data_IF_650673560349
#
_entry.id   IF_650673560349
#
_cell.length_a   1.000
_cell.length_b   1.000
_cell.length_c   1.000
_cell.angle_alpha   90.00
_cell.angle_beta   90.00
_cell.angle_gamma   90.00
#
_symmetry.space_group_name_H-M   'P 1'
#
loop_
_entity.id
_entity.type
_entity.pdbx_description
1 polymer ?
#
# COMPACT_ATOMS: atom_id res chain seq x y z
N UNK A 1 18.14 2.07 -6.53
CA UNK A 1 16.83 2.55 -7.00
C UNK A 1 16.78 3.86 -6.12
N UNK A 2 15.77 5.22 -6.47
CA UNK A 2 15.71 6.18 -5.91
C UNK A 2 15.14 5.97 -4.40
N UNK A 3 14.57 5.11 -3.82
CA UNK A 3 14.58 4.72 -2.28
C UNK A 3 16.16 4.33 -1.52
N UNK A 4 16.39 3.94 -2.37
CA UNK A 4 18.01 3.81 -1.71
C UNK A 4 18.53 5.15 -1.15
N UNK A 5 18.82 6.36 -2.38
CA UNK A 5 18.51 7.61 -2.45
C UNK A 5 17.88 8.59 -1.14
N UNK A 6 16.74 8.09 -0.46
CA UNK A 6 16.04 8.53 -0.05
C UNK A 6 16.38 7.85 1.37
N UNK A 7 17.08 7.31 1.42
CA UNK A 7 17.34 6.59 3.05
C UNK A 7 18.87 7.25 3.08
N UNK A 8 19.42 7.36 2.32
CA UNK A 8 20.48 7.76 2.49
C UNK A 8 20.55 9.94 2.96
N UNK A 9 19.61 10.02 2.39
CA UNK A 9 19.25 11.25 2.62
C UNK A 9 18.33 11.75 3.80
N UNK A 10 18.42 10.55 5.20
CA UNK A 10 17.32 10.75 6.29
C UNK A 10 15.93 10.67 5.97
N UNK A 11 15.26 10.45 4.48
CA UNK A 11 13.88 10.49 4.54
C UNK A 11 13.23 9.55 5.40
N UNK A 12 12.29 10.06 6.31
CA UNK A 12 11.69 9.18 7.43
C UNK A 12 10.57 8.09 6.48
N UNK A 13 10.08 8.66 5.56
CA UNK A 13 8.91 7.58 4.56
C UNK A 13 9.07 7.86 3.20
N UNK A 14 8.75 6.66 2.67
CA UNK A 14 8.72 6.65 0.90
C UNK A 14 7.04 5.94 0.76
N UNK A 15 6.77 6.48 -0.40
CA UNK A 15 5.02 5.93 -1.17
C UNK A 15 6.01 5.63 -2.52
N UNK A 16 6.01 3.97 -2.44
CA UNK A 16 5.54 3.44 -3.71
C UNK A 16 3.97 3.31 -4.53
N UNK A 17 4.19 4.49 -5.17
CA UNK A 17 3.18 4.85 -6.05
C UNK A 17 3.51 5.05 -7.66
N UNK A 18 2.32 4.73 -8.41
CA UNK A 18 2.29 5.49 -9.70
C UNK A 18 1.03 6.82 -9.96
N UNK A 19 0.66 6.76 -9.11
CA UNK A 19 -0.49 8.05 -8.72
C UNK A 19 -2.01 7.23 -9.25
N UNK A 20 -1.65 6.11 -9.00
CA UNK A 20 -2.89 5.30 -9.33
C UNK A 20 -3.46 5.27 -11.21
N UNK A 21 -1.86 5.13 -11.38
CA UNK A 21 -1.85 5.14 -13.22
C UNK A 21 -2.25 6.36 -13.61
N UNK A 22 -2.26 7.44 -13.35
CA UNK A 22 -2.72 8.50 -13.73
C UNK A 22 -1.31 9.45 -14.09
N UNK A 23 -0.42 9.78 -13.77
CA UNK A 23 1.21 10.34 -13.65
C UNK A 23 1.63 9.78 -15.15
N UNK A 24 2.35 8.93 -15.15
CA UNK A 24 3.52 8.30 -16.00
C UNK A 24 2.72 6.78 -16.78
N UNK A 25 2.00 7.19 -17.53
CA UNK A 25 1.07 5.74 -18.00
C UNK A 25 2.66 4.86 -18.53
N UNK A 26 2.30 3.23 -18.50
CA UNK A 26 2.94 2.51 -18.83
C UNK A 26 4.22 2.07 -17.36
N UNK A 27 3.89 2.99 -16.06
CA UNK A 27 4.54 2.67 -15.15
C UNK A 27 3.93 1.79 -14.32
N UNK A 28 4.83 0.68 -14.25
CA UNK A 28 4.85 -0.75 -13.36
C UNK A 28 3.78 -0.63 -12.46
N UNK A 29 2.91 -1.67 -12.14
CA UNK A 29 2.39 -1.89 -10.60
C UNK A 29 3.36 -2.02 -9.88
N UNK A 30 2.74 -0.83 -8.73
CA UNK A 30 3.37 -0.45 -7.36
C UNK A 30 3.58 -1.72 -6.42
N UNK A 31 3.08 -2.87 -6.91
CA UNK A 31 3.20 -4.07 -5.68
C UNK A 31 4.55 -5.08 -6.35
N UNK A 32 4.47 -4.87 -7.51
CA UNK A 32 5.99 -5.06 -8.53
C UNK A 32 7.38 -4.50 -7.72
N UNK A 33 6.96 -3.23 -7.73
CA UNK A 33 7.83 -2.00 -7.28
C UNK A 33 8.74 -2.83 -5.96
N UNK A 34 7.37 -2.59 -4.81
CA UNK A 34 7.74 -3.05 -4.01
C UNK A 34 8.18 -4.70 -3.72
N UNK A 35 7.90 -5.69 -4.48
CA UNK A 35 8.45 -6.54 -4.46
C UNK A 35 9.92 -6.61 -4.81
N UNK A 36 10.06 -5.61 -6.10
CA UNK A 36 11.84 -5.57 -6.25
C UNK A 36 12.87 -4.69 -5.10
N UNK A 37 11.79 -3.86 -4.45
CA UNK A 37 12.51 -3.03 -3.33
C UNK A 37 12.71 -3.76 -2.37
N UNK A 38 11.94 -5.38 -1.99
CA UNK A 38 12.29 -5.91 -1.21
C UNK A 38 13.47 -7.51 -1.46
N UNK A 39 13.24 -7.59 -2.81
CA UNK A 39 14.32 -8.44 -3.21
C UNK A 39 15.64 -7.80 -3.02
N UNK A 40 15.68 -6.69 -3.74
CA UNK A 40 17.31 -5.99 -4.03
C UNK A 40 17.59 -4.89 -3.02
N UNK A 41 16.86 -4.16 -2.02
CA UNK A 41 17.09 -3.16 -1.59
C UNK A 41 16.17 -3.77 -0.38
N UNK A 42 16.49 -4.40 0.71
CA UNK A 42 15.70 -5.05 2.32
C UNK A 42 16.48 -3.91 3.19
N UNK A 43 17.17 -3.49 3.06
CA UNK A 43 18.13 -2.83 3.91
C UNK A 43 17.36 -1.31 4.08
N UNK A 44 17.00 -0.85 3.34
CA UNK A 44 15.23 0.29 2.95
C UNK A 44 14.26 0.34 4.22
N UNK A 45 13.83 -0.82 4.55
CA UNK A 45 13.16 -1.23 5.08
C UNK A 45 12.99 -1.20 6.76
N UNK A 46 14.57 -1.31 6.62
CA UNK A 46 15.13 -0.70 8.33
C UNK A 46 15.30 0.60 8.63
N UNK A 47 15.49 1.38 7.75
CA UNK A 47 15.92 2.91 7.77
C UNK A 47 15.55 3.41 7.78
N UNK A 48 13.78 3.64 6.99
CA UNK A 48 13.13 4.42 6.92
C UNK A 48 11.47 3.34 6.33
N UNK A 49 10.25 4.16 6.74
CA UNK A 49 8.79 3.29 6.09
C UNK A 49 8.65 3.65 4.79
N UNK A 50 8.19 2.50 4.79
CA UNK A 50 7.71 2.35 3.11
C UNK A 50 6.05 1.93 3.05
N UNK A 51 5.79 2.75 2.54
CA UNK A 51 4.13 2.61 2.03
C UNK A 51 4.04 2.63 0.71
N UNK A 52 2.66 2.28 0.53
CA UNK A 52 2.19 1.51 -1.12
C UNK A 52 0.59 2.17 -1.30
N UNK A 53 0.38 2.48 -2.35
CA UNK A 53 -0.67 2.71 -2.99
C UNK A 53 -0.80 2.05 -4.60
N UNK A 54 -2.30 2.09 -5.01
CA UNK A 54 -2.81 1.57 -6.45
C UNK A 54 -2.84 0.35 -6.31
N UNK A 55 -4.30 0.69 -6.95
CA UNK A 55 -4.77 -0.75 -7.49
C UNK A 55 -5.56 -2.06 -6.22
N UNK A 56 -5.40 -1.04 -4.88
CA UNK A 56 -5.89 -2.29 -3.81
C UNK A 56 -7.12 -1.92 -4.13
N UNK A 57 -7.79 -3.79 -3.74
CA UNK A 57 -9.56 -3.82 -3.43
C UNK A 57 -9.75 -4.78 -2.89
N UNK A 58 -8.66 -5.63 -2.38
CA UNK A 58 -9.15 -6.68 -1.25
C UNK A 58 -8.15 -7.10 -0.60
N UNK A 59 -8.53 -7.34 1.23
CA UNK A 59 -7.54 -7.06 1.80
C UNK A 59 -6.21 -8.32 2.17
N UNK A 60 -6.46 -9.32 1.17
CA UNK A 60 -5.31 -10.05 0.25
C UNK A 60 -4.58 -9.56 -0.40
N UNK A 61 -4.83 -8.30 -0.88
CA UNK A 61 -3.96 -7.32 -1.55
C UNK A 61 -3.16 -6.46 -0.44
N UNK A 62 -3.65 -5.99 0.96
CA UNK A 62 -2.90 -5.39 1.75
C UNK A 62 -1.95 -6.77 2.48
N UNK A 63 -2.60 -7.69 2.84
CA UNK A 63 -2.02 -8.88 3.47
C UNK A 63 -0.32 -9.01 2.38
N UNK A 64 -0.46 -9.08 0.91
CA UNK A 64 0.86 -9.03 0.46
C UNK A 64 1.97 -7.96 0.32
N UNK A 65 1.27 -6.75 0.37
CA UNK A 65 1.94 -5.50 0.23
C UNK A 65 2.92 -5.59 2.01
N UNK A 66 2.09 -6.01 2.87
CA UNK A 66 2.28 -6.21 4.51
C UNK A 66 3.98 -6.88 4.25
N UNK A 67 3.29 -8.04 3.90
CA UNK A 67 4.19 -9.45 3.88
C UNK A 67 5.50 -8.61 3.40
N UNK A 68 5.39 -7.83 2.08
CA UNK A 68 6.83 -7.31 1.39
C UNK A 68 7.17 -5.89 1.92
N UNK A 69 6.88 -6.37 3.35
CA UNK A 69 7.49 -5.29 4.27
C UNK A 69 6.82 -3.47 4.39
N UNK A 70 5.79 -2.98 3.73
CA UNK A 70 4.94 -2.24 3.69
C UNK A 70 4.39 -1.94 5.05
N UNK A 71 4.56 -0.75 5.45
CA UNK A 71 4.24 0.12 6.68
C UNK A 71 2.27 -0.44 6.70
N UNK A 72 2.45 0.60 5.46
CA UNK A 72 0.24 0.38 5.50
C UNK A 72 0.29 0.42 4.05
N UNK A 73 -1.29 0.70 3.51
CA UNK A 73 -1.85 0.71 2.29
C UNK A 73 -2.58 1.40 1.81
N UNK A 74 -2.02 2.47 1.00
CA UNK A 74 -3.27 3.66 0.76
C UNK A 74 -4.05 3.53 0.17
N UNK A 75 -5.51 3.83 0.05
CA UNK A 75 -6.51 3.71 -0.88
C UNK A 75 -7.17 4.71 -1.29
N UNK A 76 -6.77 5.13 -2.55
CA UNK A 76 -7.58 6.16 -2.98
C UNK A 76 -8.99 5.94 -3.49
N UNK A 77 -9.33 5.88 -4.77
CA UNK A 77 -10.93 5.79 -5.62
C UNK A 77 -11.94 4.88 -4.75
N UNK A 78 -11.58 4.17 -4.19
CA UNK A 78 -12.46 3.55 -2.90
C UNK A 78 -13.17 4.30 -2.31
N UNK A 79 -12.35 5.03 -1.68
CA UNK A 79 -12.98 5.90 -0.46
C UNK A 79 -13.86 7.25 -1.30
N UNK A 80 -13.24 7.51 -2.39
CA UNK A 80 -13.93 8.62 -3.39
C UNK A 80 -15.63 7.83 -3.87
N UNK A 81 -15.50 6.76 -4.11
CA UNK A 81 -16.56 6.27 -4.73
C UNK A 81 -17.71 5.81 -4.07
N UNK A 82 -17.16 5.28 -2.28
CA UNK A 82 -17.90 5.07 -1.22
C UNK A 82 -18.31 6.87 -0.81
N UNK A 83 -17.71 8.13 -0.89
CA UNK A 83 -18.16 8.91 -0.56
C UNK A 83 -19.37 9.41 -1.70
N UNK A 84 -20.02 8.81 -2.41
CA UNK A 84 -20.93 8.92 -3.63
C UNK A 84 -22.57 8.72 -2.39
N UNK A 85 -22.18 7.67 -0.97
CA UNK A 85 -23.25 7.37 -0.64
C UNK A 85 -23.05 8.24 0.30
N UNK A 86 -22.32 9.57 0.81
CA UNK A 86 -22.51 10.23 1.87
C UNK A 86 -21.20 9.27 3.13
N UNK A 87 -21.42 10.12 4.10
CA UNK A 87 -20.67 9.52 5.03
C UNK A 87 -20.51 8.26 5.65
N UNK A 88 -22.09 7.33 5.81
CA UNK A 88 -22.23 5.87 6.10
C UNK A 88 -21.83 5.43 4.82
N UNK A 89 -21.37 5.78 3.53
CA UNK A 89 -21.04 5.15 2.70
C UNK A 89 -19.32 4.99 3.10
N UNK A 90 -18.95 5.97 3.30
CA UNK A 90 -17.32 5.85 3.83
C UNK A 90 -17.44 5.21 5.16
N UNK A 91 -17.94 5.10 6.20
CA UNK A 91 -17.73 4.41 7.12
C UNK A 91 -17.97 2.80 7.53
N UNK A 92 -19.08 2.74 6.02
CA UNK A 92 -18.89 0.84 5.70
C UNK A 92 -17.68 0.71 4.88
N UNK A 93 -17.36 1.49 3.97
CA UNK A 93 -16.10 1.00 3.33
C UNK A 93 -15.14 0.82 4.11
N UNK A 94 -14.95 1.64 5.35
CA UNK A 94 -13.48 1.89 6.50
C UNK A 94 -13.56 0.32 7.20
N UNK A 95 -15.42 0.12 7.55
CA UNK A 95 -15.11 -1.31 8.36
C UNK A 95 -15.60 -2.49 7.65
N UNK A 96 -16.06 -2.42 6.33
CA UNK A 96 -15.26 -3.64 5.54
C UNK A 96 -13.82 -4.19 5.36
N UNK A 97 -12.80 -2.96 5.29
CA UNK A 97 -11.52 -3.23 5.58
C UNK A 97 -11.19 -4.04 6.39
N UNK A 98 -11.75 -3.54 7.86
CA UNK A 98 -11.64 -3.95 9.38
C UNK A 98 -11.87 -5.19 9.09
N UNK A 99 -13.22 -5.62 9.03
CA UNK A 99 -13.46 -7.12 8.90
C UNK A 99 -12.44 -8.15 8.41
N UNK A 100 -12.07 -7.52 6.80
CA UNK A 100 -11.10 -8.41 6.13
C UNK A 100 -9.78 -8.41 7.00
N UNK A 101 -8.93 -7.40 7.39
CA UNK A 101 -8.24 -7.89 8.32
C UNK A 101 -7.97 -8.65 9.31
N UNK A 102 -9.05 -8.29 10.26
CA UNK A 102 -9.18 -9.21 11.37
C UNK A 102 -9.30 -10.94 10.72
N UNK A 103 -10.21 -11.45 9.95
CA UNK A 103 -10.02 -12.55 9.23
C UNK A 103 -9.13 -13.05 9.00
N UNK A 104 -8.17 -11.95 8.04
CA UNK A 104 -6.48 -12.67 7.59
C UNK A 104 -5.61 -12.63 8.91
N UNK A 105 -6.00 -12.02 10.13
CA UNK A 105 -5.32 -12.44 11.07
C UNK A 105 -5.10 -13.38 12.26
N UNK A 106 -6.85 -14.27 11.79
CA UNK A 106 -6.99 -14.97 12.68
C UNK A 106 -5.90 -16.33 11.94
N UNK A 107 -5.55 -17.54 12.96
CA UNK A 107 -4.53 -18.59 13.13
C UNK A 107 -5.35 -19.48 12.18
N UNK A 108 -5.03 -20.18 11.02
CA UNK A 108 -4.92 -20.94 9.55
C UNK A 108 -5.43 -21.67 10.64
N UNK A 109 -6.91 -22.32 10.98
CA UNK A 109 -7.12 -23.35 11.08
C UNK A 109 -6.54 -24.48 10.31
#
# INVERSE_FOLDING_TARGET
MDAVRAAEHGVEAIIVSNHGGRSLDTSPATILVLLELQKNCPDVFDKMEVYVDGGVTRGTDIFKALCLGARAVGVGRGLLYALNYGTQGVERYIDRWREQSLTLNSPAR
#
